data_IF_817185211792
#
_entry.id   IF_817185211792
#
_cell.length_a   1.000
_cell.length_b   1.000
_cell.length_c   1.000
_cell.angle_alpha   90.00
_cell.angle_beta   90.00
_cell.angle_gamma   90.00
#
_symmetry.space_group_name_H-M   'P 1'
#
loop_
_entity.id
_entity.type
_entity.pdbx_description
1 polymer ?
#
# COMPACT_ATOMS: atom_id res chain seq x y z
N UNK A 1 47.89 -23.56 2.54
CA UNK A 1 46.49 -23.70 3.08
C UNK A 1 45.98 -22.46 2.75
N UNK A 2 45.21 -22.68 1.72
CA UNK A 2 44.62 -21.69 0.89
C UNK A 2 43.54 -21.23 1.34
N UNK A 3 43.35 -20.13 1.14
CA UNK A 3 42.04 -19.00 1.59
C UNK A 3 40.67 -19.59 0.09
N UNK A 4 39.60 -19.81 0.83
CA UNK A 4 38.50 -19.84 0.33
C UNK A 4 37.77 -18.69 -0.55
N UNK A 5 38.03 -18.86 -1.55
CA UNK A 5 37.14 -17.52 -2.14
C UNK A 5 35.89 -17.81 -1.83
N UNK A 6 35.63 -16.55 -1.49
CA UNK A 6 34.06 -16.81 -1.47
C UNK A 6 33.25 -16.49 -3.10
N UNK A 7 32.41 -17.67 -3.03
CA UNK A 7 31.98 -17.31 -4.89
C UNK A 7 30.77 -16.66 -4.57
N UNK A 8 30.51 -15.08 -4.96
CA UNK A 8 29.68 -14.27 -5.05
C UNK A 8 28.47 -14.89 -5.81
N UNK A 9 27.57 -15.00 -4.94
CA UNK A 9 25.91 -15.76 -5.49
C UNK A 9 25.50 -15.38 -6.80
N UNK A 10 25.42 -16.34 -7.65
CA UNK A 10 24.89 -15.64 -8.65
C UNK A 10 23.47 -15.67 -8.37
N UNK A 11 23.30 -14.47 -9.78
CA UNK A 11 21.85 -13.87 -9.46
C UNK A 11 20.95 -15.25 -10.13
N UNK A 12 19.97 -15.28 -9.26
CA UNK A 12 19.05 -16.52 -9.34
C UNK A 12 17.84 -15.58 -9.85
N UNK A 13 17.48 -15.99 -10.97
CA UNK A 13 16.51 -15.30 -11.79
C UNK A 13 14.91 -15.96 -11.24
N UNK A 14 14.08 -14.87 -11.73
CA UNK A 14 12.63 -14.74 -11.16
C UNK A 14 11.97 -16.08 -11.62
N UNK A 15 11.47 -16.58 -11.00
CA UNK A 15 10.93 -18.14 -11.81
C UNK A 15 9.65 -17.09 -12.07
N UNK A 16 9.50 -17.29 -13.29
CA UNK A 16 7.69 -16.60 -14.06
C UNK A 16 6.46 -17.68 -13.73
N UNK A 17 6.76 -18.81 -13.06
CA UNK A 17 5.17 -19.52 -13.05
C UNK A 17 5.30 -19.19 -11.98
N UNK A 18 4.96 -18.44 -10.92
CA UNK A 18 4.22 -18.44 -9.86
C UNK A 18 3.72 -17.16 -10.44
N UNK A 19 2.40 -17.42 -10.00
CA UNK A 19 1.21 -16.36 -10.18
C UNK A 19 0.68 -15.55 -9.20
N UNK A 20 0.19 -14.63 -9.98
CA UNK A 20 -0.43 -13.25 -8.41
C UNK A 20 -2.25 -13.15 -8.75
N UNK A 21 -2.21 -13.00 -9.99
CA UNK A 21 -3.83 -13.04 -10.75
C UNK A 21 -3.90 -14.00 -11.54
N UNK A 22 -4.78 -14.42 -11.67
CA UNK A 22 -5.77 -15.68 -12.68
C UNK A 22 -7.18 -15.46 -13.13
N UNK A 23 -8.29 -15.02 -11.93
CA UNK A 23 -9.76 -14.61 -12.49
C UNK A 23 -9.85 -14.25 -13.43
N UNK A 24 -10.61 -14.04 -14.06
CA UNK A 24 -10.48 -12.87 -15.65
C UNK A 24 -10.36 -12.61 -16.27
N UNK A 25 -8.75 -13.33 -15.99
CA UNK A 25 -7.83 -13.24 -17.25
C UNK A 25 -7.53 -14.32 -18.50
N UNK A 26 -7.37 -14.00 -19.13
CA UNK A 26 -6.84 -14.62 -20.64
C UNK A 26 -5.22 -15.87 -20.17
N UNK A 27 -5.08 -15.30 -19.44
CA UNK A 27 -4.17 -16.66 -18.61
C UNK A 27 -3.26 -15.97 -17.71
N UNK A 28 -2.83 -16.86 -16.32
CA UNK A 28 -2.10 -16.50 -15.23
C UNK A 28 -1.40 -15.48 -15.19
N UNK A 29 -1.44 -14.00 -14.29
CA UNK A 29 -0.64 -13.06 -14.42
C UNK A 29 0.84 -13.53 -13.45
N UNK A 30 2.04 -13.32 -13.67
CA UNK A 30 3.25 -13.37 -13.15
C UNK A 30 3.22 -12.77 -11.91
N UNK A 31 3.12 -12.89 -10.39
CA UNK A 31 3.06 -12.67 -9.25
C UNK A 31 4.24 -11.34 -9.41
N UNK A 32 5.25 -10.96 -9.78
CA UNK A 32 6.10 -10.29 -10.01
C UNK A 32 5.56 -9.07 -10.69
N UNK A 33 4.75 -9.08 -12.09
CA UNK A 33 4.21 -8.37 -12.66
C UNK A 33 3.26 -7.61 -11.90
N UNK A 34 2.46 -8.39 -10.86
CA UNK A 34 1.79 -7.82 -10.14
C UNK A 34 2.48 -6.61 -8.74
N UNK A 35 3.58 -7.05 -8.54
CA UNK A 35 4.15 -6.81 -7.12
C UNK A 35 4.76 -5.11 -8.05
N UNK A 36 5.10 -5.11 -9.06
CA UNK A 36 5.65 -3.90 -10.32
C UNK A 36 4.40 -3.01 -10.58
N UNK A 37 3.03 -3.30 -10.99
CA UNK A 37 2.09 -2.71 -10.95
C UNK A 37 1.59 -2.14 -9.78
N UNK A 38 1.39 -2.72 -9.09
CA UNK A 38 1.12 -2.30 -7.34
C UNK A 38 1.98 -0.96 -6.89
N UNK A 39 3.44 -1.53 -7.33
CA UNK A 39 4.35 -0.44 -7.01
C UNK A 39 4.41 1.03 -7.88
N UNK A 40 3.96 1.13 -9.35
CA UNK A 40 3.68 2.15 -10.24
C UNK A 40 2.65 2.93 -9.75
N UNK A 41 1.09 2.23 -9.00
CA UNK A 41 -0.01 2.71 -8.69
C UNK A 41 0.47 3.33 -7.67
N UNK A 42 0.60 2.98 -6.42
CA UNK A 42 1.67 3.54 -5.23
C UNK A 42 1.77 5.36 -5.26
N UNK A 43 3.22 4.70 -6.75
CA UNK A 43 4.26 5.92 -6.98
C UNK A 43 2.84 6.89 -7.24
N UNK A 44 1.80 6.68 -8.27
CA UNK A 44 1.04 7.64 -8.81
C UNK A 44 -0.01 8.09 -7.44
N UNK A 45 -0.50 7.42 -6.62
CA UNK A 45 -1.51 7.53 -5.66
C UNK A 45 -0.81 8.51 -5.18
N UNK A 46 0.66 8.07 -4.07
CA UNK A 46 1.36 9.10 -3.58
C UNK A 46 1.55 10.70 -3.78
N UNK A 47 1.70 10.98 -5.61
CA UNK A 47 2.03 12.20 -5.98
C UNK A 47 0.78 13.03 -6.39
N UNK A 48 -0.62 12.19 -6.08
CA UNK A 48 -1.58 12.59 -6.10
C UNK A 48 -2.64 12.83 -5.16
N UNK A 49 -2.71 11.86 -4.40
CA UNK A 49 -3.35 11.92 -3.45
C UNK A 49 -2.99 12.43 -1.89
N UNK A 50 -1.76 12.73 -1.59
CA UNK A 50 -0.64 13.55 -0.60
C UNK A 50 0.05 14.86 -0.97
N UNK A 51 -0.86 15.77 -0.29
CA UNK A 51 0.05 17.12 0.09
C UNK A 51 1.34 17.19 0.21
N UNK A 52 1.87 18.38 -0.19
CA UNK A 52 3.02 18.44 -0.20
C UNK A 52 4.17 18.22 1.67
N UNK A 53 2.89 18.56 2.16
CA UNK A 53 3.28 18.29 3.97
C UNK A 53 2.76 17.48 4.40
N UNK A 54 2.19 16.36 3.75
CA UNK A 54 2.04 14.92 4.30
C UNK A 54 3.29 14.27 3.89
N UNK A 55 3.87 14.21 2.98
CA UNK A 55 4.89 13.91 1.78
C UNK A 55 5.92 14.22 2.42
N UNK A 56 6.29 15.25 2.97
CA UNK A 56 7.27 15.77 4.04
C UNK A 56 7.43 15.17 5.42
N UNK A 57 5.88 15.18 5.91
CA UNK A 57 5.85 14.48 7.49
C UNK A 57 6.16 12.81 7.08
N UNK A 58 5.66 12.04 6.54
CA UNK A 58 6.22 10.68 6.11
C UNK A 58 7.80 10.71 5.57
N UNK A 59 8.05 11.42 4.68
CA UNK A 59 9.78 11.38 5.15
C UNK A 59 10.46 11.92 5.62
N UNK A 60 10.35 12.65 6.54
CA UNK A 60 10.96 13.18 7.73
C UNK A 60 10.55 11.88 8.82
N UNK A 61 9.33 11.22 9.49
CA UNK A 61 9.21 10.24 9.65
C UNK A 61 10.26 8.81 9.23
N UNK A 62 10.47 8.62 8.61
CA UNK A 62 11.32 7.74 7.72
C UNK A 62 12.90 7.97 8.15
N UNK A 63 13.28 9.44 7.99
CA UNK A 63 14.30 9.70 7.86
C UNK A 63 15.10 9.86 6.63
N UNK A 64 14.10 10.24 5.86
CA UNK A 64 14.46 10.02 3.98
C UNK A 64 13.99 11.42 3.72
N UNK A 65 14.68 11.68 2.60
CA UNK A 65 13.88 12.65 1.78
C UNK A 65 12.93 12.29 1.17
N UNK A 66 12.21 13.11 0.60
CA UNK A 66 10.89 12.49 -0.73
C UNK A 66 10.69 11.55 -1.25
N UNK A 67 11.75 12.16 -2.00
CA UNK A 67 12.02 11.14 -3.22
C UNK A 67 12.89 9.88 -3.15
N UNK A 68 13.24 9.72 -1.72
CA UNK A 68 13.64 8.38 -1.31
C UNK A 68 12.47 7.69 -0.50
N UNK A 69 11.54 8.58 0.15
CA UNK A 69 10.63 7.92 0.59
C UNK A 69 9.61 7.72 -0.36
N UNK A 70 9.32 8.09 -1.84
CA UNK A 70 8.18 7.68 -2.48
C UNK A 70 9.02 6.49 -3.18
N UNK A 71 9.69 6.46 -3.19
CA UNK A 71 10.99 4.93 -4.09
C UNK A 71 10.32 3.99 -3.06
N UNK A 72 10.98 4.69 -1.70
CA UNK A 72 10.82 3.08 -0.33
C UNK A 72 9.38 2.65 -0.40
N UNK A 73 8.49 3.67 -0.42
CA UNK A 73 6.83 2.83 0.14
C UNK A 73 6.54 2.46 -1.23
N UNK A 74 6.80 3.00 -2.52
CA UNK A 74 6.15 2.16 -3.75
C UNK A 74 7.15 0.64 -3.59
N UNK A 75 7.80 0.70 -3.25
CA UNK A 75 8.81 -0.94 -2.98
C UNK A 75 8.21 -1.52 -1.82
N UNK A 76 7.84 -1.13 -0.77
CA UNK A 76 6.85 -1.57 0.04
C UNK A 76 5.53 -2.02 -0.45
N UNK A 77 4.82 -1.20 -0.94
CA UNK A 77 3.89 -1.49 -1.63
C UNK A 77 3.70 -2.50 -2.65
N UNK A 78 4.69 -2.52 -3.31
CA UNK A 78 4.83 -3.90 -4.13
C UNK A 78 5.15 -5.34 -3.59
N UNK A 79 5.74 -5.42 -2.30
CA UNK A 79 5.90 -5.99 -1.42
C UNK A 79 5.09 -6.86 -0.61
N UNK A 80 3.88 -6.09 -0.36
CA UNK A 80 2.52 -6.56 -0.20
C UNK A 80 1.99 -8.07 -0.56
N UNK A 81 2.25 -8.83 -2.10
CA UNK A 81 2.18 -9.74 -2.08
C UNK A 81 3.11 -11.04 -2.28
N UNK A 82 4.23 -10.61 -1.94
CA UNK A 82 5.35 -11.07 -1.75
C UNK A 82 4.96 -12.90 -1.28
N UNK A 83 4.00 -12.64 -0.25
CA UNK A 83 3.71 -14.30 0.25
C UNK A 83 2.68 -15.23 -0.33
N UNK A 84 2.46 -14.45 -1.93
CA UNK A 84 2.16 -15.46 -2.55
C UNK A 84 2.72 -16.53 -3.41
N UNK A 85 4.26 -16.04 -3.09
CA UNK A 85 5.37 -16.78 -3.28
C UNK A 85 5.17 -17.79 -2.58
N UNK A 86 4.04 -19.23 -1.94
CA UNK A 86 4.05 -19.91 -1.07
C UNK A 86 3.54 -21.15 -1.73
N UNK A 87 3.49 -22.33 -1.29
CA UNK A 87 2.70 -23.62 -1.36
C UNK A 87 1.45 -23.12 -1.18
N UNK A 88 0.74 -22.83 -0.11
CA UNK A 88 -0.38 -23.11 0.08
C UNK A 88 -1.59 -21.78 -1.09
N UNK A 89 -0.62 -21.03 -1.29
CA UNK A 89 -1.01 -19.52 -2.41
C UNK A 89 -1.43 -20.49 -3.83
N UNK A 90 -0.33 -21.06 -4.55
CA UNK A 90 -0.05 -21.54 -5.44
C UNK A 90 -0.60 -22.53 -5.46
N UNK A 91 -0.99 -23.30 -4.49
CA UNK A 91 -1.87 -24.12 -4.87
C UNK A 91 -3.22 -23.80 -4.89
N UNK A 92 -3.68 -22.96 -4.89
CA UNK A 92 -5.31 -22.67 -5.03
C UNK A 92 -5.84 -22.77 -7.33
N UNK A 93 -4.87 -22.53 -7.57
CA UNK A 93 -4.80 -23.27 -8.83
C UNK A 93 -3.95 -24.37 -9.47
N UNK A 94 -5.02 -25.46 -9.63
CA UNK A 94 -4.25 -26.86 -8.80
C UNK A 94 -3.17 -26.92 -10.83
N UNK A 95 -3.34 -26.73 -11.72
CA UNK A 95 -3.46 -26.46 -12.99
C UNK A 95 -1.66 -25.81 -13.27
N UNK A 96 -1.99 -24.43 -12.50
CA UNK A 96 -0.71 -23.82 -12.36
C UNK A 96 0.72 -23.98 -11.77
N UNK A 97 0.31 -25.15 -10.55
CA UNK A 97 1.00 -25.28 -9.33
C UNK A 97 1.63 -26.87 -9.90
N UNK A 98 0.97 -27.70 -10.40
CA UNK A 98 1.53 -28.97 -10.94
C UNK A 98 3.07 -28.31 -11.61
N UNK A 99 3.33 -27.66 -12.17
CA UNK A 99 5.02 -27.16 -12.73
C UNK A 99 5.73 -26.78 -11.66
N UNK A 100 5.24 -26.49 -10.88
CA UNK A 100 5.99 -25.88 -9.58
C UNK A 100 6.36 -26.93 -8.93
N UNK A 101 5.00 -27.82 -8.55
CA UNK A 101 5.05 -29.11 -7.45
C UNK A 101 5.93 -30.22 -7.68
N UNK A 102 6.14 -30.41 -8.95
CA UNK A 102 6.70 -31.42 -9.37
C UNK A 102 8.29 -31.31 -9.89
N UNK A 103 8.67 -29.81 -9.28
CA UNK A 103 10.26 -29.46 -9.84
C UNK A 103 10.87 -29.50 -8.15
N UNK A 104 12.13 -30.31 -8.09
CA UNK A 104 12.95 -30.71 -7.32
C UNK A 104 13.06 -29.44 -6.62
N UNK A 105 13.46 -27.89 -6.71
CA UNK A 105 14.04 -27.24 -5.96
C UNK A 105 13.03 -26.55 -5.33
N UNK A 106 11.12 -26.89 -5.25
CA UNK A 106 10.52 -26.03 -4.56
C UNK A 106 9.60 -27.20 -3.59
N UNK A 107 10.88 -27.47 -3.06
CA UNK A 107 10.48 -29.22 -1.61
C UNK A 107 9.83 -28.40 -0.87
N UNK A 108 8.51 -28.47 0.02
CA UNK A 108 7.79 -28.16 0.55
C UNK A 108 7.28 -29.29 1.73
N UNK A 109 6.77 -29.06 3.31
CA UNK A 109 6.50 -30.27 3.53
C UNK A 109 4.54 -30.79 3.59
N UNK A 110 4.89 -32.07 3.19
CA UNK A 110 3.78 -32.80 3.21
C UNK A 110 2.24 -32.11 4.00
N UNK A 111 1.29 -31.67 2.89
CA UNK A 111 0.26 -31.14 3.64
C UNK A 111 0.28 -29.51 3.52
N UNK A 112 1.75 -28.96 3.17
CA UNK A 112 1.65 -27.21 3.25
C UNK A 112 0.48 -26.58 2.18
N UNK A 113 0.48 -27.36 1.17
CA UNK A 113 -0.03 -26.64 0.22
C UNK A 113 -1.56 -26.59 0.28
N UNK A 114 -2.48 -27.55 1.63
CA UNK A 114 -3.48 -27.81 1.57
C UNK A 114 -3.85 -27.03 2.94
N UNK A 115 -3.14 -26.04 3.43
CA UNK A 115 -2.94 -25.36 4.89
C UNK A 115 -3.61 -23.82 4.29
N UNK A 116 -4.73 -23.65 4.65
CA UNK A 116 -5.82 -22.66 4.16
C UNK A 116 -5.83 -21.80 5.15
N UNK A 117 -5.16 -21.93 6.39
CA UNK A 117 -5.47 -21.00 7.41
C UNK A 117 -4.05 -20.06 7.25
N UNK A 118 -2.91 -19.86 6.56
CA UNK A 118 -1.59 -19.45 5.90
C UNK A 118 -1.90 -18.98 5.14
N UNK A 119 -2.30 -17.79 5.63
CA UNK A 119 -2.52 -16.63 3.91
C UNK A 119 -2.09 -16.24 3.92
N UNK A 120 -1.72 -15.28 2.29
CA UNK A 120 -0.20 -14.76 1.97
C UNK A 120 -0.16 -13.60 2.57
N UNK A 121 -0.74 -13.24 3.29
CA UNK A 121 -0.66 -11.86 4.31
C UNK A 121 0.13 -12.09 5.36
N UNK A 122 -0.09 -13.25 5.93
CA UNK A 122 0.87 -14.13 6.78
C UNK A 122 1.99 -13.92 6.45
N UNK A 123 2.31 -14.92 5.24
CA UNK A 123 3.08 -15.30 4.55
C UNK A 123 4.09 -14.25 3.97
N UNK A 124 3.42 -13.08 3.87
CA UNK A 124 4.37 -11.82 3.64
C UNK A 124 5.33 -11.02 5.03
N UNK A 125 3.84 -11.12 5.76
CA UNK A 125 4.74 -10.57 7.05
C UNK A 125 5.89 -11.53 7.58
N UNK A 126 5.74 -12.97 7.70
CA UNK A 126 6.58 -13.92 7.92
C UNK A 126 8.36 -13.34 7.24
N UNK A 127 8.09 -13.44 6.19
CA UNK A 127 8.88 -13.45 4.94
C UNK A 127 9.77 -12.47 5.19
N UNK A 128 9.29 -10.89 5.33
CA UNK A 128 9.93 -9.69 4.88
C UNK A 128 10.23 -9.00 6.65
N UNK A 129 9.90 -9.80 7.34
CA UNK A 129 10.96 -9.68 8.49
C UNK A 129 12.17 -9.89 8.63
N UNK A 130 12.60 -10.95 7.54
CA UNK A 130 14.08 -11.27 7.56
C UNK A 130 14.54 -10.78 6.28
N UNK A 131 13.53 -10.32 5.05
CA UNK A 131 14.43 -9.67 3.75
C UNK A 131 14.91 -8.56 4.26
N UNK A 132 14.09 -8.11 5.23
CA UNK A 132 14.21 -6.36 5.05
C UNK A 132 15.31 -6.34 6.03
N UNK A 133 15.27 -6.99 7.01
CA UNK A 133 16.96 -7.35 7.61
C UNK A 133 17.87 -7.54 7.15
N UNK A 134 18.02 -8.63 6.18
CA UNK A 134 19.09 -8.31 5.15
C UNK A 134 19.68 -7.56 4.38
N UNK A 135 18.05 -6.74 4.07
CA UNK A 135 18.34 -5.46 3.15
C UNK A 135 18.98 -4.06 4.45
N UNK A 136 19.19 -4.53 5.58
CA UNK A 136 19.56 -2.90 6.36
C UNK A 136 18.42 -2.27 7.22
N UNK A 137 17.54 -2.73 6.87
CA UNK A 137 16.52 -2.04 8.11
C UNK A 137 17.00 -2.72 9.25
N UNK A 138 16.63 -1.47 10.22
CA UNK A 138 17.31 -1.83 12.23
C UNK A 138 16.24 -2.37 12.39
N UNK A 139 16.77 -3.91 12.72
CA UNK A 139 15.93 -5.06 13.71
C UNK A 139 16.94 -5.76 14.70
N UNK A 140 17.82 -4.97 14.57
CA UNK A 140 18.88 -5.40 16.16
C UNK A 140 18.42 -5.71 17.54
N UNK A 141 17.29 -5.67 18.02
CA UNK A 141 16.73 -5.23 19.48
C UNK A 141 15.97 -6.62 19.84
N UNK A 142 16.80 -7.18 21.26
CA UNK A 142 15.67 -7.92 22.03
C UNK A 142 14.05 -7.59 21.98
N UNK A 143 13.40 -6.82 20.97
CA UNK A 143 12.29 -6.23 21.13
C UNK A 143 11.67 -6.28 19.74
N UNK A 144 10.75 -7.14 19.17
CA UNK A 144 10.52 -7.34 17.98
C UNK A 144 9.60 -6.31 17.17
N UNK A 145 8.90 -5.82 18.61
CA UNK A 145 7.94 -4.57 18.27
C UNK A 145 8.23 -3.17 17.92
N UNK A 146 9.58 -2.92 18.36
CA UNK A 146 10.87 -1.75 17.60
C UNK A 146 11.64 -2.01 16.55
N UNK A 147 11.09 -2.69 16.28
CA UNK A 147 12.10 -3.39 14.86
C UNK A 147 11.27 -3.06 13.61
N UNK A 148 11.97 -1.71 12.86
CA UNK A 148 11.51 -1.43 11.49
C UNK A 148 11.59 -2.43 11.01
N UNK A 149 12.26 -2.96 10.51
CA UNK A 149 12.01 -4.27 9.54
C UNK A 149 10.85 -5.39 10.19
N UNK A 150 10.32 -5.59 11.37
CA UNK A 150 9.24 -5.81 11.27
C UNK A 150 8.16 -5.40 11.74
N UNK A 151 8.26 -3.76 12.35
CA UNK A 151 6.80 -2.99 11.66
C UNK A 151 6.75 -2.57 10.01
N UNK A 152 7.34 -2.69 9.22
CA UNK A 152 7.19 -2.59 7.90
C UNK A 152 6.46 -3.86 7.58
N UNK A 153 7.02 -5.16 7.61
CA UNK A 153 6.44 -6.55 7.68
C UNK A 153 5.26 -6.75 8.19
N UNK A 154 4.59 -5.82 9.30
CA UNK A 154 3.48 -6.14 10.07
C UNK A 154 2.57 -5.61 9.15
N UNK A 155 2.87 -4.10 8.59
CA UNK A 155 2.23 -3.26 8.46
C UNK A 155 1.14 -3.98 6.35
N UNK A 156 2.64 -4.25 5.99
CA UNK A 156 2.30 -5.13 4.77
C UNK A 156 1.71 -6.22 4.88
N UNK A 157 1.86 -7.11 5.92
CA UNK A 157 1.02 -7.84 5.87
C UNK A 157 -0.31 -8.33 6.45
N UNK A 158 -0.47 -6.77 6.63
CA UNK A 158 -1.94 -6.32 7.17
C UNK A 158 -2.93 -5.81 6.25
N UNK A 159 -2.48 -6.05 4.87
CA UNK A 159 -2.86 -5.08 3.80
C UNK A 159 -4.94 -5.57 3.37
N UNK A 160 -5.45 -6.85 4.10
CA UNK A 160 -6.58 -7.25 4.10
C UNK A 160 -7.48 -6.79 5.25
N UNK A 161 -7.24 -6.33 5.75
CA UNK A 161 -7.46 -5.05 7.28
C UNK A 161 -7.41 -6.15 8.47
N UNK A 162 -6.37 -6.87 8.61
CA UNK A 162 -6.72 -7.42 10.19
C UNK A 162 -4.60 -7.32 10.36
N UNK A 163 -3.79 -6.46 11.25
CA UNK A 163 -2.80 -7.04 11.16
C UNK A 163 -2.54 -8.00 12.26
N UNK A 164 -0.95 -8.80 11.73
CA UNK A 164 -0.48 -9.83 12.26
C UNK A 164 -0.11 -9.42 13.50
N UNK A 165 0.01 -10.55 14.43
CA UNK A 165 1.13 -10.26 16.28
C UNK A 165 2.38 -10.03 15.58
N UNK A 166 2.84 -9.42 17.20
CA UNK A 166 4.12 -9.22 17.23
C UNK A 166 5.18 -10.81 16.96
N UNK A 167 5.78 -10.84 16.10
CA UNK A 167 6.26 -12.25 15.40
C UNK A 167 7.63 -12.20 16.51
N UNK A 168 8.04 -13.15 17.48
CA UNK A 168 9.26 -13.69 18.16
C UNK A 168 10.11 -14.26 17.08
N UNK A 169 11.46 -13.56 17.81
CA UNK A 169 12.77 -13.58 16.85
C UNK A 169 13.08 -14.52 16.82
N UNK A 170 13.05 -16.05 18.01
CA UNK A 170 13.69 -16.81 17.73
C UNK A 170 12.41 -17.93 16.37
N UNK A 171 11.21 -17.82 16.79
CA UNK A 171 10.63 -18.00 15.55
C UNK A 171 10.68 -17.63 13.90
N UNK A 172 11.20 -16.27 14.00
CA UNK A 172 11.53 -15.76 12.43
C UNK A 172 12.63 -16.80 12.16
N UNK A 173 13.55 -16.34 13.05
CA UNK A 173 15.05 -17.18 12.80
C UNK A 173 14.75 -19.00 12.10
N UNK A 174 13.59 -19.35 12.66
CA UNK A 174 13.40 -21.04 12.07
C UNK A 174 11.97 -20.95 11.10
N UNK A 175 11.53 -19.54 10.33
CA UNK A 175 10.32 -19.69 10.11
C UNK A 175 9.99 -21.18 8.71
N UNK A 176 10.47 -21.61 8.32
CA UNK A 176 10.12 -22.75 7.67
C UNK A 176 9.65 -23.33 8.75
N UNK A 177 10.53 -24.28 9.58
CA UNK A 177 9.85 -25.12 10.74
C UNK A 177 9.07 -24.79 11.47
N UNK A 178 8.52 -23.12 11.90
CA UNK A 178 7.15 -22.59 12.59
C UNK A 178 5.80 -22.59 11.67
N UNK A 179 6.44 -22.48 10.61
CA UNK A 179 5.11 -22.19 9.13
C UNK A 179 5.75 -22.84 7.77
N UNK A 180 5.33 -24.14 8.01
CA UNK A 180 5.49 -24.92 7.11
C UNK A 180 4.88 -24.73 5.59
N UNK A 181 4.04 -23.71 5.65
CA UNK A 181 3.02 -23.16 4.60
C UNK A 181 4.43 -22.19 3.95
N UNK A 182 4.97 -21.79 4.50
CA UNK A 182 6.18 -20.69 3.58
C UNK A 182 7.42 -22.01 2.57
N UNK A 183 6.87 -22.94 2.76
CA UNK A 183 7.78 -24.07 1.69
C UNK A 183 9.45 -23.82 2.36
N UNK A 184 9.90 -24.93 1.66
CA UNK A 184 11.63 -25.15 1.87
C UNK A 184 12.28 -24.04 1.02
N UNK A 185 13.63 -24.61 0.59
CA UNK A 185 14.89 -23.55 0.23
C UNK A 185 14.63 -22.78 -1.58
N UNK A 186 14.07 -23.77 -2.38
CA UNK A 186 13.77 -23.11 -3.12
C UNK A 186 12.71 -21.41 -3.22
N UNK A 187 11.88 -21.70 -2.52
CA UNK A 187 10.88 -20.76 -2.25
C UNK A 187 11.19 -19.43 -1.54
N UNK A 188 11.96 -19.90 -0.64
CA UNK A 188 12.64 -18.56 0.18
C UNK A 188 13.53 -17.92 -1.42
N UNK A 189 14.36 -18.61 -1.96
CA UNK A 189 15.11 -18.01 -2.86
C UNK A 189 14.54 -17.16 -3.84
N UNK A 190 13.07 -17.77 -4.34
CA UNK A 190 12.44 -17.13 -5.12
C UNK A 190 11.91 -16.15 -4.30
N UNK A 191 11.04 -16.24 -3.05
CA UNK A 191 10.93 -15.04 -2.32
C UNK A 191 12.11 -13.72 -2.51
N UNK A 192 12.97 -14.05 -2.28
CA UNK A 192 14.44 -13.18 -2.47
C UNK A 192 14.85 -12.60 -3.74
N UNK A 193 14.53 -13.56 -4.61
CA UNK A 193 14.96 -12.97 -5.95
C UNK A 193 13.59 -11.93 -6.44
N UNK A 194 12.58 -12.06 -6.14
CA UNK A 194 11.58 -11.53 -6.14
C UNK A 194 11.39 -10.24 -5.85
N UNK A 195 11.94 -9.79 -4.28
CA UNK A 195 12.30 -9.07 -3.50
C UNK A 195 13.45 -8.11 -4.08
N UNK A 196 14.71 -8.75 -4.64
CA UNK A 196 16.00 -7.96 -5.14
C UNK A 196 15.69 -7.62 -6.67
N UNK A 197 14.45 -7.79 -7.59
CA UNK A 197 14.08 -7.15 -8.60
C UNK A 197 13.59 -6.38 -8.65
N UNK A 198 12.64 -6.32 -7.13
CA UNK A 198 11.37 -4.91 -7.09
C UNK A 198 12.07 -4.33 -7.23
N UNK A 199 13.70 -4.26 -5.79
CA UNK A 199 14.01 -3.73 -4.98
C UNK A 199 14.80 -2.50 -6.20
N UNK A 200 15.51 -3.14 -7.19
CA UNK A 200 16.11 -2.92 -8.39
C UNK A 200 15.39 -1.82 -8.76
N UNK A 201 14.63 -2.39 -9.42
CA UNK A 201 13.16 -1.48 -10.32
C UNK A 201 12.55 -0.40 -9.86
N UNK A 202 12.07 -0.16 -8.36
CA UNK A 202 11.39 0.53 -7.88
C UNK A 202 12.89 1.83 -7.63
N UNK A 203 13.88 1.15 -7.32
CA UNK A 203 14.95 2.10 -6.68
C UNK A 203 14.59 2.49 -5.33
N UNK A 204 14.14 1.32 -4.63
CA UNK A 204 14.01 1.29 -3.05
C UNK A 204 14.78 0.94 -1.98
N UNK A 205 15.96 1.73 -2.19
CA UNK A 205 17.38 1.55 -1.94
C UNK A 205 17.82 1.89 -0.70
N UNK A 206 17.21 3.28 -0.11
CA UNK A 206 17.69 3.80 0.89
C UNK A 206 16.54 3.20 1.60
N UNK A 207 17.63 3.49 3.10
CA UNK A 207 17.22 2.17 4.21
C UNK A 207 16.68 3.16 4.91
N UNK A 208 15.34 3.05 5.53
CA UNK A 208 14.40 4.20 6.81
C UNK A 208 15.53 3.83 8.00
N UNK A 209 15.80 5.25 8.77
CA UNK A 209 16.06 4.84 10.02
C UNK A 209 15.55 4.41 10.88
N UNK A 210 13.94 5.23 11.18
CA UNK A 210 13.13 4.86 12.04
C UNK A 210 11.65 4.29 11.24
N UNK A 211 10.58 3.36 12.13
CA UNK A 211 9.81 3.23 11.61
C UNK A 211 8.95 4.61 11.58
N UNK A 212 7.36 4.10 11.20
CA UNK A 212 6.61 4.90 11.07
C UNK A 212 5.69 5.06 11.92
N UNK A 213 5.58 6.37 12.92
CA UNK A 213 3.95 6.32 13.85
C UNK A 213 2.82 5.91 13.07
N UNK A 214 2.48 5.43 14.13
CA UNK A 214 1.32 4.61 13.61
C UNK A 214 0.00 5.32 12.95
N UNK A 215 -0.05 6.67 13.38
CA UNK A 215 -1.35 7.62 12.59
C UNK A 215 -0.58 7.68 10.54
N UNK A 216 0.81 7.60 10.20
CA UNK A 216 1.34 7.67 9.12
C UNK A 216 1.39 5.89 8.55
N UNK A 217 1.31 5.07 9.13
CA UNK A 217 1.10 3.86 8.68
C UNK A 217 0.48 3.31 8.44
N UNK A 218 -0.99 4.06 9.19
CA UNK A 218 -2.52 3.95 8.46
C UNK A 218 -2.62 4.51 7.43
N UNK A 219 -2.03 5.86 7.18
CA UNK A 219 -2.23 6.59 5.73
C UNK A 219 -1.77 5.54 4.55
N UNK A 220 -0.80 5.27 4.78
CA UNK A 220 0.42 4.38 3.87
C UNK A 220 -0.20 2.69 3.60
N UNK A 221 -0.37 2.61 4.74
CA UNK A 221 -1.28 1.37 4.67
C UNK A 221 -2.54 1.44 3.82
N UNK A 222 -3.65 2.40 3.60
CA UNK A 222 -4.63 2.63 3.64
C UNK A 222 -4.26 2.91 2.03
N UNK A 223 -3.14 3.56 1.55
CA UNK A 223 -2.67 3.90 0.13
C UNK A 223 -2.11 2.55 -0.72
N UNK A 224 -1.57 1.55 0.04
CA UNK A 224 -0.97 0.29 -0.66
C UNK A 224 -2.00 -0.34 -0.70
N UNK A 225 -3.33 -0.83 -0.02
CA UNK A 225 -4.58 -1.13 -0.17
C UNK A 225 -5.17 -0.92 -1.48
N UNK A 226 -5.53 0.47 -1.96
CA UNK A 226 -6.08 1.45 -3.24
C UNK A 226 -5.06 1.12 -4.10
N UNK A 227 -3.81 0.83 -4.25
CA UNK A 227 -3.14 0.95 -5.29
C UNK A 227 -3.01 -0.97 -5.67
N UNK A 228 -3.02 -1.68 -4.37
CA UNK A 228 -3.21 -3.08 -4.94
C UNK A 228 -5.00 -3.17 -5.67
N UNK A 229 -6.21 -2.79 -4.46
CA UNK A 229 -7.31 -2.58 -5.46
C UNK A 229 -7.18 -2.54 -6.81
N UNK A 230 -6.53 -0.78 -7.76
CA UNK A 230 -6.36 -1.00 -8.47
C UNK A 230 -5.58 -1.24 -9.29
N UNK A 231 -4.65 -1.86 -9.26
CA UNK A 231 -3.39 -2.66 -10.33
C UNK A 231 -4.04 -4.24 -9.99
N UNK A 232 -5.18 -4.42 -9.51
CA UNK A 232 -6.06 -5.87 -9.04
C UNK A 232 -7.20 -5.99 -10.47
N UNK A 233 -7.59 -4.76 -11.33
CA UNK A 233 -8.52 -4.60 -12.00
C UNK A 233 -8.42 -5.33 -13.38
N UNK A 234 -8.82 -6.43 -14.14
CA UNK A 234 -8.91 -6.28 -15.35
C UNK A 234 -8.33 -5.26 -16.31
N UNK A 235 -8.99 -4.46 -16.39
CA UNK A 235 -8.87 -2.84 -17.27
C UNK A 235 -7.46 -2.99 -16.69
N UNK A 236 -7.26 -2.96 -15.60
CA UNK A 236 -5.73 -2.33 -15.49
C UNK A 236 -4.53 -3.37 -16.27
N UNK A 237 -5.07 -4.60 -15.66
CA UNK A 237 -3.78 -5.87 -15.99
C UNK A 237 -3.88 -6.29 -17.16
N UNK A 238 -5.24 -6.38 -18.16
CA UNK A 238 -5.04 -6.77 -19.42
C UNK A 238 -4.22 -6.16 -20.22
N UNK A 239 -4.01 -4.33 -20.29
CA UNK A 239 -3.26 -3.83 -21.27
C UNK A 239 -1.90 -4.01 -21.18
N UNK A 240 -1.52 -4.69 -19.83
CA UNK A 240 -0.02 -4.88 -19.18
C UNK A 240 0.19 -6.29 -18.98
N UNK A 241 -0.28 -7.01 -19.93
CA UNK A 241 0.15 -8.46 -19.78
C UNK A 241 1.16 -8.80 -20.23
N UNK A 242 2.44 -9.46 -19.85
CA UNK A 242 3.37 -9.88 -20.93
C UNK A 242 3.55 -10.74 -22.34
N UNK A 243 4.37 -10.44 -23.11
CA UNK A 243 4.39 -11.28 -23.82
C UNK A 243 4.42 -12.96 -23.89
N UNK A 244 3.92 -13.69 -24.41
CA UNK A 244 3.55 -15.64 -24.16
C UNK A 244 5.48 -15.66 -24.26
N UNK A 245 5.64 -16.19 -23.21
CA UNK A 245 7.21 -16.68 -22.92
C UNK A 245 7.98 -16.33 -22.35
N UNK A 246 7.70 -15.00 -22.34
CA UNK A 246 8.24 -13.70 -20.85
C UNK A 246 8.92 -14.59 -19.96
N UNK A 247 10.67 -14.10 -19.69
CA UNK A 247 10.97 -15.11 -18.69
C UNK A 247 11.54 -14.34 -17.47
N UNK A 248 11.64 -13.05 -17.59
CA UNK A 248 12.06 -11.76 -16.10
C UNK A 248 12.82 -11.85 -16.31
N UNK A 249 13.55 -11.68 -17.28
CA UNK A 249 15.06 -11.14 -17.83
C UNK A 249 15.00 -9.65 -17.51
N UNK A 250 16.10 -9.15 -16.58
CA UNK A 250 16.07 -7.84 -16.25
C UNK A 250 15.77 -6.71 -17.54
N UNK A 251 16.01 -6.76 -18.45
CA UNK A 251 15.66 -5.87 -19.45
C UNK A 251 13.89 -6.22 -19.67
N UNK A 252 13.19 -7.47 -19.61
CA UNK A 252 11.99 -7.76 -19.84
C UNK A 252 11.11 -7.29 -18.40
N UNK A 253 11.60 -7.20 -17.22
CA UNK A 253 11.40 -6.59 -16.23
C UNK A 253 11.46 -5.23 -16.38
N UNK A 254 12.21 -4.36 -16.75
CA UNK A 254 12.34 -3.22 -16.80
C UNK A 254 11.69 -2.61 -18.01
N UNK A 255 11.22 -3.23 -18.72
CA UNK A 255 10.15 -3.06 -20.32
C UNK A 255 8.80 -2.47 -19.14
N UNK A 256 8.39 -4.10 -18.72
CA UNK A 256 7.12 -4.02 -18.14
C UNK A 256 7.06 -2.95 -17.12
N UNK A 257 8.01 -2.18 -16.36
CA UNK A 257 8.02 -1.31 -15.21
C UNK A 257 8.24 0.15 -15.82
N UNK A 258 8.45 0.27 -16.92
CA UNK A 258 8.31 1.40 -17.71
C UNK A 258 6.48 1.07 -18.19
N UNK A 259 5.92 0.26 -18.62
CA UNK A 259 4.94 0.55 -18.85
C UNK A 259 3.91 0.51 -18.11
N UNK A 260 4.16 0.21 -16.98
CA UNK A 260 3.53 0.36 -15.57
C UNK A 260 3.33 1.80 -15.30
N UNK A 261 4.78 2.58 -14.96
CA UNK A 261 4.69 3.77 -14.81
C UNK A 261 3.52 4.59 -15.60
N UNK A 262 3.98 4.27 -17.29
CA UNK A 262 3.26 5.03 -18.06
C UNK A 262 1.52 5.18 -17.72
N UNK A 263 1.18 3.54 -17.88
CA UNK A 263 -0.54 3.01 -17.08
C UNK A 263 -0.81 3.92 -16.20
N UNK A 264 0.08 4.26 -14.63
CA UNK A 264 -0.23 4.11 -13.74
C UNK A 264 -0.92 5.87 -13.06
N UNK A 265 -0.68 6.88 -13.20
CA UNK A 265 -1.05 7.82 -13.56
C UNK A 265 -2.55 7.94 -14.66
N UNK A 266 -2.85 7.45 -15.02
CA UNK A 266 -4.02 7.11 -16.16
C UNK A 266 -5.28 6.65 -15.36
N UNK A 267 -4.80 5.29 -14.60
CA UNK A 267 -5.66 4.44 -13.70
C UNK A 267 -6.02 5.27 -12.43
N UNK A 268 -5.31 5.86 -11.94
CA UNK A 268 -5.38 6.80 -10.42
C UNK A 268 -6.63 8.02 -11.47
N UNK A 269 -6.22 8.34 -11.94
CA UNK A 269 -7.32 9.35 -12.34
C UNK A 269 -8.57 9.18 -13.45
N UNK A 270 -8.88 8.03 -13.51
CA UNK A 270 -9.73 6.78 -14.40
C UNK A 270 -10.64 6.57 -12.93
N UNK A 271 -9.83 6.22 -11.93
CA UNK A 271 -10.77 6.42 -10.67
C UNK A 271 -10.76 7.25 -9.89
N UNK A 272 -11.11 8.37 -10.66
CA UNK A 272 -11.26 9.76 -9.80
C UNK A 272 -10.81 10.34 -8.86
N UNK A 273 -9.50 9.98 -8.15
CA UNK A 273 -8.36 10.17 -7.29
C UNK A 273 -8.03 11.36 -7.25
N UNK A 274 -7.56 12.04 -6.11
CA UNK A 274 -6.85 13.09 -6.45
C UNK A 274 -7.65 14.44 -7.04
N UNK A 275 -8.75 14.26 -7.14
CA UNK A 275 -9.44 15.59 -8.15
C UNK A 275 -10.16 16.30 -7.00
N UNK A 276 -10.34 16.07 -5.39
CA UNK A 276 -11.12 17.43 -4.66
C UNK A 276 -9.79 18.05 -3.90
N UNK A 277 -10.37 19.28 -4.08
CA UNK A 277 -9.35 20.82 -4.11
C UNK A 277 -10.44 21.46 -2.84
N UNK A 278 -9.74 22.14 -2.56
CA UNK A 278 -10.31 23.71 -1.72
C UNK A 278 -9.99 24.89 -2.71
N UNK A 279 -10.25 25.10 -3.79
CA UNK A 279 -9.87 26.20 -4.90
C UNK A 279 -10.30 27.58 -4.76
N UNK A 280 -12.25 27.25 -3.93
CA UNK A 280 -12.48 28.43 -3.76
C UNK A 280 -11.97 29.52 -2.34
N UNK A 281 -11.59 30.96 -2.58
CA UNK A 281 -11.14 31.63 -0.88
C UNK A 281 -12.39 32.07 -0.81
N UNK A 282 -13.68 32.71 -1.24
CA UNK A 282 -14.33 33.89 -1.26
C UNK A 282 -15.81 32.75 -0.75
N UNK A 283 -16.64 33.44 -0.20
CA UNK A 283 -17.90 32.68 0.03
C UNK A 283 -18.82 33.21 -1.41
N UNK A 284 -18.56 33.82 -1.59
CA UNK A 284 -19.07 34.17 -3.22
C UNK A 284 -18.66 33.61 -4.52
N UNK A 285 -17.54 32.93 -4.50
CA UNK A 285 -16.78 31.60 -5.34
C UNK A 285 -17.99 30.26 -4.95
N UNK A 286 -18.36 30.01 -3.86
CA UNK A 286 -19.11 29.08 -3.46
C UNK A 286 -19.77 28.97 -3.71
N UNK A 287 -20.77 29.98 -3.27
CA UNK A 287 -22.47 30.48 -3.09
C UNK A 287 -22.63 31.07 -4.13
N UNK A 288 -23.96 31.42 -5.25
CA UNK A 288 -24.25 32.56 -5.85
C UNK A 288 -25.25 33.33 -5.01
N UNK A 289 -25.11 33.44 -3.83
CA UNK A 289 -26.26 34.04 -2.78
C UNK A 289 -25.15 35.12 -1.66
N UNK A 290 -25.76 36.36 -1.40
CA UNK A 290 -25.10 36.98 -0.21
C UNK A 290 -25.42 36.01 1.20
N UNK A 291 -23.64 36.29 1.76
CA UNK A 291 -23.98 35.23 2.97
C UNK A 291 -24.83 35.73 3.76
N UNK A 292 -26.06 34.90 4.66
CA UNK A 292 -26.49 35.48 6.08
C UNK A 292 -25.82 36.17 7.26
N UNK A 293 -26.48 36.16 8.53
CA UNK A 293 -25.56 36.87 9.51
C UNK A 293 -24.69 35.61 10.01
N UNK A 294 -25.10 34.80 10.17
CA UNK A 294 -24.09 33.53 10.28
C UNK A 294 -22.76 32.98 9.69
N UNK A 295 -23.03 33.23 8.36
CA UNK A 295 -22.08 33.13 7.11
C UNK A 295 -21.42 34.02 7.36
N UNK A 296 -22.30 35.11 7.33
CA UNK A 296 -21.04 36.60 7.36
C UNK A 296 -19.97 36.63 8.20
N UNK A 297 -20.64 36.70 10.06
CA UNK A 297 -19.51 36.51 10.61
C UNK A 297 -18.35 35.54 10.69
N UNK A 298 -18.48 34.10 10.12
CA UNK A 298 -17.63 33.22 9.54
C UNK A 298 -16.64 33.70 8.83
N UNK A 299 -17.24 35.06 7.53
CA UNK A 299 -16.69 35.33 6.43
C UNK A 299 -15.72 36.12 6.83
N UNK A 300 -15.74 36.59 7.84
CA UNK A 300 -15.26 38.18 8.92
C UNK A 300 -14.40 37.34 9.55
N UNK A 301 -14.15 36.03 10.38
CA UNK A 301 -13.37 36.05 11.46
C UNK A 301 -12.89 35.02 10.88
N UNK A 302 -13.04 33.55 10.36
CA UNK A 302 -12.42 32.62 10.84
C UNK A 302 -10.79 33.11 9.71
N UNK A 303 -10.96 33.31 8.95
CA UNK A 303 -9.39 33.58 7.83
C UNK A 303 -8.30 33.74 8.66
N UNK A 304 -8.59 35.11 9.55
CA UNK A 304 -7.64 35.78 10.76
C UNK A 304 -7.35 34.64 11.50
N UNK A 305 -8.74 33.76 12.37
CA UNK A 305 -8.38 33.23 13.09
C UNK A 305 -7.67 32.07 12.90
N UNK A 306 -7.90 31.32 11.72
CA UNK A 306 -6.91 30.14 11.14
C UNK A 306 -5.56 30.55 10.90
N UNK A 307 -5.68 31.25 10.23
CA UNK A 307 -3.64 32.33 9.95
C UNK A 307 -3.22 32.35 11.57
N UNK A 308 -3.58 32.80 12.61
CA UNK A 308 -3.01 33.47 13.59
C UNK A 308 -3.02 32.07 14.68
N UNK A 309 -3.80 30.55 14.21
CA UNK A 309 -3.52 30.01 15.45
C UNK A 309 -3.57 28.44 14.48
N UNK A 310 -3.38 28.57 12.93
CA UNK A 310 -3.74 27.23 12.17
C UNK A 310 -4.64 26.31 12.35
N UNK A 311 -5.25 25.34 11.94
CA UNK A 311 -5.88 24.17 11.34
C UNK A 311 -6.66 24.08 13.04
N UNK A 312 -7.73 23.76 13.03
CA UNK A 312 -8.67 23.18 14.66
C UNK A 312 -10.33 22.74 14.25
N UNK A 313 -10.84 22.84 15.24
CA UNK A 313 -12.51 22.33 15.16
C UNK A 313 -13.45 23.62 15.58
N UNK A 314 -13.82 23.28 14.98
CA UNK A 314 -15.24 24.76 14.51
C UNK A 314 -16.45 24.09 14.88
N UNK A 315 -17.20 24.60 15.86
CA UNK A 315 -18.45 24.03 16.59
C UNK A 315 -19.19 24.97 16.10
N UNK A 316 -20.73 24.97 15.35
CA UNK A 316 -21.88 25.82 14.71
C UNK A 316 -23.20 25.56 15.61
N UNK A 317 -23.45 26.18 16.45
CA UNK A 317 -24.92 25.86 16.93
C UNK A 317 -26.18 27.40 16.33
N UNK A 318 -26.50 26.68 15.65
CA UNK A 318 -27.47 27.67 14.95
C UNK A 318 -29.12 27.06 15.14
N UNK A 319 -30.25 27.03 15.03
CA UNK A 319 -31.72 27.30 14.57
C UNK A 319 -31.94 26.74 12.70
N UNK A 320 -32.62 25.50 12.72
CA UNK A 320 -32.95 25.25 10.93
C UNK A 320 -33.23 25.86 10.09
N UNK A 321 -33.08 26.32 9.05
CA UNK A 321 -33.03 26.98 8.17
C UNK A 321 -32.16 28.29 8.22
N UNK A 322 -31.54 28.29 9.27
CA UNK A 322 -29.90 29.76 9.13
C UNK A 322 -28.65 29.26 8.42
N UNK A 323 -29.38 28.36 6.85
CA UNK A 323 -27.71 28.38 6.15
C UNK A 323 -26.30 27.40 6.81
N UNK A 324 -26.75 26.70 7.48
CA UNK A 324 -25.39 26.35 8.75
C UNK A 324 -24.65 25.34 7.46
N UNK A 325 -25.51 24.16 6.60
CA UNK A 325 -24.87 23.45 5.41
C UNK A 325 -23.35 24.28 4.75
N UNK A 326 -23.88 25.60 4.10
CA UNK A 326 -23.09 26.56 3.47
C UNK A 326 -22.17 27.15 4.77
N UNK A 327 -22.36 27.66 5.67
CA UNK A 327 -21.25 27.99 6.66
C UNK A 327 -20.59 26.53 7.27
N UNK A 328 -20.53 25.45 7.19
CA UNK A 328 -19.73 24.18 7.25
C UNK A 328 -18.76 24.22 6.00
N UNK A 329 -19.29 24.63 4.51
CA UNK A 329 -18.70 24.08 3.82
C UNK A 329 -17.42 25.40 3.31
N UNK A 330 -17.82 26.61 3.66
CA UNK A 330 -17.54 27.49 3.63
C UNK A 330 -16.10 27.19 4.65
N UNK A 331 -16.30 26.93 5.58
CA UNK A 331 -15.23 26.91 6.95
C UNK A 331 -14.07 25.78 6.65
N UNK A 332 -15.00 24.21 5.55
CA UNK A 332 -14.36 23.18 5.72
C UNK A 332 -13.05 23.96 4.57
N UNK A 333 -13.25 24.69 3.69
CA UNK A 333 -12.36 25.72 2.63
C UNK A 333 -11.28 25.70 3.44
N UNK A 334 -11.42 26.84 4.38
CA UNK A 334 -11.09 27.55 5.24
C UNK A 334 -9.78 27.25 6.10
N UNK A 335 -10.46 25.95 6.59
CA UNK A 335 -9.57 25.25 7.91
C UNK A 335 -9.18 23.56 6.79
N UNK A 336 -9.53 23.23 5.59
CA UNK A 336 -8.82 22.55 4.65
C UNK A 336 -7.70 23.19 4.39
N UNK A 337 -7.57 24.89 4.02
CA UNK A 337 -6.28 25.02 3.11
C UNK A 337 -5.85 25.15 4.20
N UNK A 338 -5.32 25.72 5.91
CA UNK A 338 -4.19 25.36 6.38
C UNK A 338 -3.99 24.62 7.39
N UNK A 339 -5.00 23.03 6.96
CA UNK A 339 -4.21 22.46 7.65
C UNK A 339 -3.65 21.40 6.41
N UNK A 340 -3.64 22.19 4.97
CA UNK A 340 -3.08 21.04 4.15
C UNK A 340 -3.96 20.09 3.37
N UNK A 341 -5.07 20.12 3.94
CA UNK A 341 -5.72 18.79 3.62
C UNK A 341 -6.63 19.08 2.28
N UNK A 342 -6.69 18.00 0.96
CA UNK A 342 -7.64 18.00 -0.20
C UNK A 342 -8.80 17.68 0.01
N UNK A 343 -9.69 17.38 0.81
CA UNK A 343 -11.08 16.61 0.52
C UNK A 343 -12.06 17.00 1.85
N UNK A 344 -13.29 16.98 1.67
CA UNK A 344 -14.14 16.92 3.12
C UNK A 344 -14.98 15.85 2.70
N UNK A 345 -15.35 15.28 3.86
CA UNK A 345 -16.03 14.34 4.47
C UNK A 345 -17.55 14.92 5.27
N UNK A 346 -18.52 14.58 4.72
CA UNK A 346 -19.79 15.10 5.09
C UNK A 346 -20.50 13.87 5.29
N UNK A 347 -20.75 13.99 6.98
CA UNK A 347 -21.49 13.12 7.44
C UNK A 347 -23.27 13.52 7.79
N UNK A 348 -23.91 12.71 7.29
CA UNK A 348 -25.70 12.82 7.31
C UNK A 348 -25.95 12.35 8.58
N UNK A 349 -26.84 12.64 9.29
CA UNK A 349 -28.04 12.10 9.90
C UNK A 349 -28.65 10.77 9.63
N UNK A 350 -28.67 9.33 9.81
CA UNK A 350 -29.70 8.58 9.04
C UNK A 350 -31.12 9.02 9.02
N UNK A 351 -31.80 8.68 8.10
CA UNK A 351 -33.45 9.05 8.01
C UNK A 351 -34.08 7.87 8.59
N UNK A 352 -34.74 8.31 9.54
CA UNK A 352 -35.40 6.99 11.03
C UNK A 352 -36.18 5.86 9.79
N UNK A 353 -36.53 5.20 9.66
CA UNK A 353 -37.24 4.04 9.29
C UNK A 353 -38.23 4.49 9.21
N UNK A 354 -39.26 4.54 8.44
CA UNK A 354 -40.58 5.01 8.60
C UNK A 354 -41.21 4.19 9.50
N UNK A 355 -41.76 4.90 10.27
CA UNK A 355 -42.79 4.42 11.49
C UNK A 355 -43.90 3.75 10.93
N UNK A 356 -44.43 2.58 11.22
CA UNK A 356 -45.37 1.44 11.02
C UNK A 356 -46.33 2.89 11.64
N UNK A 357 -47.44 2.80 10.34
CA UNK A 357 -48.70 3.46 11.43
C UNK A 357 -48.97 2.69 11.97
N UNK A 358 -49.31 2.90 13.13
CA UNK A 358 -50.32 1.90 14.44
C UNK A 358 -51.57 1.97 13.34
N UNK A 359 -52.41 1.21 12.78
CA UNK A 359 -53.45 1.32 12.02
C UNK A 359 -54.39 1.24 13.43
N UNK A 360 -54.95 2.10 14.02
CA UNK A 360 -55.91 2.05 15.07
C UNK A 360 -57.48 1.29 14.55
#
# INVERSE_FOLDING_TARGET
MMKRESVSPGHVPVDTRFWGKEHGLPRPYPVLCHLLDTAGVFGALWDVLLSDQMREKVARALGLTVAEARRVLAFWAGLHDLGKITPPFQAQVPEAFAAVRNDPAYVFAPGAERERAFRHEMATHWALVQLLGEAGYPGGGRVMRSAVSHQVAQLLGGHHGCFGVVLKAKEVAHASAYQPGLGGDGWAVQRRAHFGELRRVTGGWAVPERGLPAELAVIVAGLVVVADWLASQEEAIIPLLPPKGWRATPEEVDMHWERTQKAAPGLVAGAQLGRARFDAEGFEEMFSFAPNALQADLVARLPRMVEEKGPGLLLVTAPTGDGKTEAALYAASVLGHAAGARGCFLRFRPWPPPTPCIRG
#
